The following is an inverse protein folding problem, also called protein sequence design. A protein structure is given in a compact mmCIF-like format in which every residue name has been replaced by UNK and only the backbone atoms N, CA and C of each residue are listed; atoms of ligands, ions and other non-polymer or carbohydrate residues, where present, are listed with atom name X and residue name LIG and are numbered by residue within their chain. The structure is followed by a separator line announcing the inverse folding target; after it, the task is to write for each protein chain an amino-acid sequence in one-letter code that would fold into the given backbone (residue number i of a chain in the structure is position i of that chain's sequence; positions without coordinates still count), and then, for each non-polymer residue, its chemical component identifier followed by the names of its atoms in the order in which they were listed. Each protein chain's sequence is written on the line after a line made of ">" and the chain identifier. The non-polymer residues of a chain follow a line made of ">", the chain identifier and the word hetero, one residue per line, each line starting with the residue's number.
data_IF_592455400669
#
_entry.id   IF_592455400669
#
_cell.length_a   1.000
_cell.length_b   1.000
_cell.length_c   1.000
_cell.angle_alpha   90.00
_cell.angle_beta   90.00
_cell.angle_gamma   90.00
#
_symmetry.space_group_name_H-M   'P 1'
#
loop_
_entity.id
_entity.type
_entity.pdbx_description
1 polymer ?
#
# COMPACT_ATOMS: atom_id res chain seq x y z
N UNK A 1 1.81 -71.99 -59.10
CA UNK A 1 0.38 -72.83 -59.33
C UNK A 1 0.36 -73.78 -58.05
N UNK A 2 0.16 -74.68 -57.36
CA UNK A 2 0.39 -75.52 -56.57
C UNK A 2 0.92 -75.16 -55.40
N UNK A 3 0.65 -75.62 -53.72
CA UNK A 3 -0.50 -75.96 -52.99
C UNK A 3 0.14 -76.23 -51.71
N UNK A 4 -1.05 -76.12 -50.48
CA UNK A 4 -1.03 -76.97 -49.59
C UNK A 4 0.23 -77.14 -48.62
N UNK A 5 0.17 -77.41 -47.24
CA UNK A 5 -0.53 -77.40 -46.30
C UNK A 5 0.16 -77.46 -44.74
N UNK A 6 -0.27 -77.38 -43.72
CA UNK A 6 0.25 -76.73 -42.71
C UNK A 6 0.37 -78.28 -41.47
N UNK A 7 0.45 -77.94 -40.47
CA UNK A 7 0.22 -78.96 -39.12
C UNK A 7 0.87 -78.54 -37.47
N UNK A 8 -0.11 -78.45 -36.92
CA UNK A 8 1.02 -78.80 -35.11
C UNK A 8 1.06 -77.06 -34.66
N UNK A 9 0.38 -76.66 -33.17
CA UNK A 9 -0.81 -77.52 -32.11
C UNK A 9 -0.34 -77.07 -30.75
N UNK A 10 -0.85 -77.40 -30.09
CA UNK A 10 -0.74 -76.96 -28.35
C UNK A 10 -1.17 -75.51 -27.88
N UNK A 11 -2.29 -75.33 -27.26
CA UNK A 11 -2.72 -74.04 -26.17
C UNK A 11 -1.49 -73.71 -25.07
N UNK A 12 -1.70 -72.96 -24.58
CA UNK A 12 -2.33 -72.89 -22.90
C UNK A 12 -3.13 -71.45 -22.35
N UNK A 13 -3.46 -71.88 -21.55
CA UNK A 13 -4.39 -71.12 -21.00
C UNK A 13 -3.69 -69.81 -20.24
N UNK A 14 -4.11 -68.41 -20.16
CA UNK A 14 -3.62 -67.33 -19.55
C UNK A 14 -4.67 -66.66 -18.24
N UNK A 15 -3.98 -67.22 -17.33
CA UNK A 15 -4.26 -67.29 -15.91
C UNK A 15 -4.62 -65.34 -15.85
N UNK A 16 -5.73 -64.92 -15.69
CA UNK A 16 -6.30 -63.72 -15.43
C UNK A 16 -5.72 -63.30 -13.81
N UNK A 17 -4.39 -62.42 -13.48
CA UNK A 17 -4.02 -61.98 -12.33
C UNK A 17 -4.68 -60.82 -11.65
N UNK A 18 -5.90 -60.59 -11.07
CA UNK A 18 -5.95 -59.15 -10.83
C UNK A 18 -5.38 -58.89 -9.37
N UNK A 19 -4.12 -57.83 -10.04
CA UNK A 19 -3.15 -57.36 -8.89
C UNK A 19 -3.87 -56.03 -8.29
N UNK A 20 -4.05 -55.95 -6.94
CA UNK A 20 -4.51 -54.90 -6.07
C UNK A 20 -3.22 -53.55 -5.92
N UNK A 21 -3.72 -52.56 -6.50
CA UNK A 21 -2.76 -51.92 -6.59
C UNK A 21 -2.86 -50.73 -5.33
N UNK A 22 -1.39 -50.95 -4.51
CA UNK A 22 -1.17 -50.58 -3.24
C UNK A 22 -0.41 -48.96 -3.49
N UNK A 23 -1.18 -47.95 -2.88
CA UNK A 23 -0.64 -46.83 -3.11
C UNK A 23 1.31 -46.60 -2.86
N UNK A 24 2.40 -46.70 -3.60
CA UNK A 24 3.69 -46.58 -3.18
C UNK A 24 4.32 -45.26 -2.82
N UNK A 25 3.72 -44.50 -1.37
CA UNK A 25 4.38 -43.35 -1.07
C UNK A 25 5.72 -43.13 -0.92
N UNK A 26 6.07 -42.24 -2.89
CA UNK A 26 7.33 -41.71 -3.05
C UNK A 26 7.71 -40.55 -1.55
N UNK A 27 8.48 -41.15 -1.00
CA UNK A 27 8.96 -39.68 -0.32
C UNK A 27 10.09 -39.43 -1.33
N UNK A 28 10.82 -37.99 -1.22
CA UNK A 28 10.48 -37.60 -2.89
C UNK A 28 12.46 -37.31 -2.39
N UNK A 29 13.36 -38.32 -2.92
CA UNK A 29 15.01 -38.05 -2.83
C UNK A 29 15.42 -36.40 -2.95
N UNK A 30 14.29 -35.48 -2.96
CA UNK A 30 14.89 -33.92 -3.11
C UNK A 30 14.45 -33.57 -1.72
N UNK A 31 13.96 -34.68 -0.82
CA UNK A 31 13.72 -33.88 0.54
C UNK A 31 15.69 -34.45 1.43
N UNK A 32 16.29 -35.21 0.43
CA UNK A 32 17.15 -35.54 1.41
C UNK A 32 18.49 -34.57 0.89
N UNK A 33 18.60 -34.56 -0.53
CA UNK A 33 19.43 -33.85 -0.69
C UNK A 33 19.79 -32.12 -0.80
N UNK A 34 18.15 -31.32 -0.38
CA UNK A 34 18.44 -30.38 0.16
C UNK A 34 17.75 -30.16 1.55
N UNK A 35 18.39 -30.98 2.11
CA UNK A 35 18.48 -30.85 3.86
C UNK A 35 17.18 -30.01 4.52
N UNK A 36 16.10 -31.13 4.82
CA UNK A 36 15.56 -30.64 5.79
C UNK A 36 15.41 -29.99 7.11
N UNK A 37 16.07 -28.78 7.05
CA UNK A 37 16.02 -27.73 8.02
C UNK A 37 14.51 -27.57 8.89
N UNK A 38 14.22 -28.64 9.46
CA UNK A 38 13.24 -28.22 10.32
C UNK A 38 13.97 -28.65 11.69
N UNK A 39 14.67 -27.36 11.71
CA UNK A 39 15.32 -27.37 13.45
C UNK A 39 14.28 -27.05 14.38
N UNK A 40 14.00 -27.63 15.44
CA UNK A 40 12.83 -27.10 16.44
C UNK A 40 13.36 -25.90 16.91
N UNK A 41 12.70 -25.18 16.70
CA UNK A 41 12.61 -23.86 17.10
C UNK A 41 12.50 -23.69 18.76
N UNK A 42 13.56 -23.90 19.76
CA UNK A 42 13.83 -23.25 21.06
C UNK A 42 13.45 -21.99 20.66
N UNK A 43 12.59 -21.03 20.96
CA UNK A 43 12.46 -19.22 20.75
C UNK A 43 13.14 -19.29 22.69
N UNK A 44 13.91 -18.71 22.88
CA UNK A 44 14.45 -17.74 23.98
C UNK A 44 13.15 -16.81 24.40
N UNK A 45 12.39 -16.81 25.28
CA UNK A 45 11.59 -15.40 25.66
C UNK A 45 12.77 -14.80 26.57
N UNK A 46 12.70 -13.84 25.47
CA UNK A 46 13.17 -12.70 25.41
C UNK A 46 11.89 -11.49 26.28
N UNK A 47 12.81 -11.09 27.39
CA UNK A 47 12.02 -9.97 28.22
C UNK A 47 11.49 -8.74 27.36
N UNK A 48 10.15 -8.68 27.16
CA UNK A 48 9.70 -7.87 26.40
C UNK A 48 9.81 -6.53 26.60
N UNK A 49 11.01 -5.63 25.65
CA UNK A 49 11.07 -4.35 25.44
C UNK A 49 9.58 -3.54 25.09
N UNK A 50 9.56 -2.57 26.44
CA UNK A 50 8.24 -1.60 26.41
C UNK A 50 7.38 -1.12 25.22
N UNK A 51 8.50 -1.12 23.95
CA UNK A 51 8.05 -0.04 22.53
C UNK A 51 8.12 -1.16 21.41
N UNK A 52 8.03 -2.51 21.57
CA UNK A 52 8.16 -3.22 20.51
C UNK A 52 6.58 -4.17 20.17
N UNK A 53 5.66 -4.18 21.00
CA UNK A 53 4.38 -4.38 20.69
C UNK A 53 3.15 -3.64 19.71
N UNK A 54 4.67 -3.86 18.14
CA UNK A 54 3.53 -3.31 17.20
C UNK A 54 2.82 -4.89 16.23
N UNK A 55 2.34 -5.20 16.81
CA UNK A 55 1.08 -5.73 15.97
C UNK A 55 1.17 -7.13 15.11
N UNK A 56 2.52 -7.52 15.23
CA UNK A 56 2.65 -8.70 14.32
C UNK A 56 2.43 -10.16 15.59
N UNK A 57 1.40 -10.40 15.65
CA UNK A 57 1.13 -11.50 16.58
C UNK A 57 -0.05 -12.40 17.19
N UNK A 58 -0.72 -11.50 16.97
CA UNK A 58 -2.64 -12.07 18.06
C UNK A 58 -3.32 -11.04 17.67
N UNK A 59 -4.20 -11.20 16.46
CA UNK A 59 -5.24 -11.01 15.91
C UNK A 59 -5.69 -11.37 15.06
N UNK A 60 -5.78 -12.80 15.00
CA UNK A 60 -6.68 -13.79 13.37
C UNK A 60 -7.82 -13.91 13.39
N UNK A 61 -8.65 -13.21 14.49
CA UNK A 61 -10.42 -13.59 14.59
C UNK A 61 -10.97 -12.68 14.54
N UNK A 62 -10.60 -11.58 14.64
CA UNK A 62 -12.00 -10.62 15.40
C UNK A 62 -11.94 -9.40 14.53
N UNK A 63 -11.53 -9.44 13.26
CA UNK A 63 -12.04 -8.18 12.00
C UNK A 63 -12.72 -8.56 11.25
N UNK A 64 -13.62 -9.43 11.93
CA UNK A 64 -14.99 -9.11 10.82
C UNK A 64 -15.35 -6.86 10.43
N UNK A 65 -14.83 -7.53 9.20
CA UNK A 65 -15.44 -6.46 8.15
C UNK A 65 -16.22 -5.26 9.09
N UNK A 66 -15.33 -4.05 8.97
CA UNK A 66 -15.52 -2.83 8.80
C UNK A 66 -15.49 -2.81 6.69
N UNK A 67 -16.74 -2.91 6.28
CA UNK A 67 -16.56 -2.92 4.79
C UNK A 67 -16.16 -1.59 4.49
N UNK A 68 -14.81 -1.53 4.34
CA UNK A 68 -14.18 -0.35 3.07
C UNK A 68 -15.03 -1.60 2.24
N UNK A 69 -16.40 -0.15 1.87
CA UNK A 69 -17.26 0.03 0.83
C UNK A 69 -16.40 0.43 -0.30
N UNK A 70 -15.85 -0.61 -0.69
CA UNK A 70 -15.31 -0.50 -1.91
C UNK A 70 -16.71 -0.74 -2.91
N UNK A 71 -16.96 0.74 -3.09
CA UNK A 71 -18.28 1.29 -3.87
C UNK A 71 -16.91 0.60 -4.88
N UNK A 72 -17.62 -0.41 -5.82
CA UNK A 72 -17.16 -0.87 -6.93
C UNK A 72 -17.24 0.67 -8.17
N UNK A 73 -17.01 1.63 -7.95
CA UNK A 73 -16.79 2.49 -8.74
C UNK A 73 -16.81 2.07 -9.72
N UNK A 74 -17.60 2.14 -10.80
CA UNK A 74 -17.40 1.53 -12.81
C UNK A 74 -16.12 2.67 -13.09
N UNK A 75 -15.55 3.00 -12.33
CA UNK A 75 -14.17 3.82 -12.87
C UNK A 75 -13.14 2.90 -12.24
N UNK A 76 -12.00 3.00 -13.29
CA UNK A 76 -10.77 2.18 -13.06
C UNK A 76 -10.37 3.02 -12.25
N UNK A 77 -8.93 2.89 -12.01
CA UNK A 77 -8.25 3.27 -10.96
C UNK A 77 -7.63 5.20 -11.71
N UNK A 78 -7.92 6.06 -10.87
CA UNK A 78 -7.80 7.45 -10.65
C UNK A 78 -6.73 8.19 -10.71
N UNK A 79 -5.69 8.43 -11.66
CA UNK A 79 -4.48 8.85 -11.79
C UNK A 79 -4.74 10.95 -11.82
N UNK A 80 -4.28 11.49 -10.76
CA UNK A 80 -3.57 13.10 -10.96
C UNK A 80 -2.68 13.28 -12.01
N UNK A 81 -2.83 14.32 -12.57
CA UNK A 81 -2.21 14.28 -13.86
C UNK A 81 -1.79 15.79 -14.15
N UNK A 82 -0.62 16.08 -14.12
CA UNK A 82 -0.23 17.43 -14.09
C UNK A 82 0.34 17.85 -15.16
N UNK A 83 -0.96 18.85 -16.05
CA UNK A 83 -1.22 19.35 -16.96
C UNK A 83 0.03 19.89 -18.04
N UNK A 84 0.95 20.83 -17.17
CA UNK A 84 1.77 21.30 -17.98
C UNK A 84 3.48 20.54 -18.37
N UNK A 85 3.75 19.10 -17.92
CA UNK A 85 4.60 18.04 -18.11
C UNK A 85 3.88 16.81 -18.49
N UNK A 86 3.11 16.34 -17.85
CA UNK A 86 1.62 15.52 -18.31
C UNK A 86 2.24 14.34 -17.24
N UNK A 87 3.14 14.94 -16.34
CA UNK A 87 3.72 13.83 -14.96
C UNK A 87 2.62 13.45 -14.11
N UNK A 88 2.04 12.16 -14.23
CA UNK A 88 1.09 11.51 -13.20
C UNK A 88 1.44 10.49 -12.60
N UNK A 89 0.20 10.68 -11.37
CA UNK A 89 0.69 9.29 -10.59
C UNK A 89 -0.95 9.08 -9.73
N UNK A 90 -0.86 7.56 -8.92
CA UNK A 90 -2.26 7.37 -8.85
C UNK A 90 -2.89 8.19 -7.26
N UNK A 91 -4.06 8.38 -7.34
CA UNK A 91 -4.81 8.75 -6.30
C UNK A 91 -5.96 8.08 -5.95
N UNK A 92 -6.21 7.97 -4.77
CA UNK A 92 -7.25 7.69 -4.12
C UNK A 92 -7.98 9.06 -3.28
N UNK A 93 -9.38 8.52 -3.21
CA UNK A 93 -10.15 9.57 -2.46
C UNK A 93 -10.44 9.31 -1.07
N UNK A 94 -9.55 10.09 0.00
CA UNK A 94 -9.76 9.96 1.34
C UNK A 94 -11.42 10.70 1.68
N UNK A 95 -11.78 10.25 2.32
CA UNK A 95 -13.16 10.74 3.13
C UNK A 95 -14.24 11.54 1.87
N UNK A 96 -14.89 12.90 1.83
CA UNK A 96 -15.20 13.30 1.32
C UNK A 96 -15.35 13.75 0.04
N UNK A 97 -13.60 14.01 -0.09
CA UNK A 97 -13.26 15.05 -1.01
C UNK A 97 -13.49 14.75 -2.84
N UNK A 98 -13.78 15.28 -3.67
CA UNK A 98 -14.13 14.57 -4.76
C UNK A 98 -12.45 14.48 -5.53
N UNK A 99 -12.26 13.53 -6.33
CA UNK A 99 -10.38 12.77 -6.96
C UNK A 99 -10.23 14.08 -7.54
N UNK A 100 -10.79 15.50 -7.76
CA UNK A 100 -10.25 16.77 -8.41
C UNK A 100 -9.67 17.69 -7.57
N UNK A 101 -10.56 17.57 -6.12
CA UNK A 101 -9.64 18.53 -4.97
C UNK A 101 -8.01 17.57 -4.43
N UNK A 102 -8.60 16.60 -4.72
CA UNK A 102 -7.63 15.44 -3.95
C UNK A 102 -6.19 15.50 -5.16
N UNK A 103 -6.79 15.35 -6.22
CA UNK A 103 -5.45 16.24 -7.24
C UNK A 103 -4.76 17.27 -7.20
N UNK A 104 -5.18 18.36 -6.72
CA UNK A 104 -5.18 20.10 -6.81
C UNK A 104 -5.12 19.66 -5.28
N UNK A 105 -4.68 19.28 -4.14
CA UNK A 105 -4.34 19.63 -2.90
C UNK A 105 -2.78 19.22 -2.85
N UNK A 106 -2.68 17.61 -3.67
CA UNK A 106 -1.29 17.23 -3.86
C UNK A 106 -0.34 18.19 -4.62
N UNK A 107 -0.92 18.82 -5.87
CA UNK A 107 -0.23 19.52 -6.79
C UNK A 107 -0.85 21.54 -6.78
N UNK A 108 -0.98 21.94 -5.93
CA UNK A 108 -1.60 23.49 -5.83
C UNK A 108 -0.55 24.26 -6.61
N UNK A 109 0.63 24.24 -6.95
CA UNK A 109 1.25 25.31 -7.60
C UNK A 109 1.45 24.28 -9.04
N UNK A 110 0.77 24.05 -9.93
CA UNK A 110 0.69 23.51 -10.91
C UNK A 110 -0.88 23.32 -11.49
N UNK A 111 -1.00 23.25 -13.00
CA UNK A 111 -2.76 22.92 -13.12
C UNK A 111 -2.47 21.49 -13.42
N UNK A 112 -3.92 20.56 -12.58
CA UNK A 112 -4.20 19.38 -12.65
C UNK A 112 -5.64 19.02 -13.59
N UNK A 113 -5.03 17.52 -13.88
CA UNK A 113 -6.72 16.83 -14.45
C UNK A 113 -6.47 15.50 -13.66
N UNK A 114 -7.36 14.79 -13.80
CA UNK A 114 -8.15 13.39 -13.45
C UNK A 114 -8.52 12.61 -14.65
N UNK A 115 -7.60 11.75 -14.20
CA UNK A 115 -7.89 10.42 -15.65
C UNK A 115 -8.12 9.29 -14.90
N UNK A 116 -8.98 8.11 -15.78
CA UNK A 116 -9.37 7.08 -15.24
C UNK A 116 -8.98 5.75 -15.81
N UNK A 117 -8.82 4.81 -15.82
CA UNK A 117 -8.44 3.82 -16.18
C UNK A 117 -8.03 2.56 -15.43
N UNK A 118 -7.68 1.76 -16.35
CA UNK A 118 -7.19 0.22 -15.05
C UNK A 118 -5.26 0.85 -15.64
N UNK A 119 -5.10 1.53 -16.26
CA UNK A 119 -3.68 1.94 -16.42
C UNK A 119 -4.21 3.10 -17.27
N UNK A 120 -2.69 4.18 -16.78
CA UNK A 120 -2.40 5.07 -17.32
C UNK A 120 -2.47 5.39 -19.19
N UNK A 121 -2.17 3.96 -19.69
CA UNK A 121 -1.80 4.09 -20.96
C UNK A 121 -3.54 4.29 -21.48
N UNK A 122 -4.21 3.59 -20.49
CA UNK A 122 -5.83 3.05 -21.24
C UNK A 122 -6.42 4.31 -20.90
N UNK A 123 -6.26 5.35 -20.01
CA UNK A 123 -6.57 6.36 -18.51
C UNK A 123 -7.54 7.63 -20.21
N UNK A 124 -8.54 7.95 -19.56
CA UNK A 124 -9.31 9.02 -20.06
C UNK A 124 -10.09 9.52 -18.95
N UNK A 125 -9.89 11.36 -19.05
CA UNK A 125 -10.55 12.51 -18.50
C UNK A 125 -12.28 11.69 -18.74
N UNK A 126 -13.03 12.28 -17.79
CA UNK A 126 -14.78 12.44 -18.15
C UNK A 126 -15.15 12.78 -18.93
N UNK A 127 -14.66 14.08 -19.91
CA UNK A 127 -14.91 13.97 -21.24
C UNK A 127 -14.37 12.83 -22.25
N UNK A 128 -13.83 11.97 -21.81
CA UNK A 128 -13.68 10.93 -22.49
C UNK A 128 -12.19 11.07 -23.69
N UNK A 129 -11.35 12.13 -23.54
CA UNK A 129 -10.03 12.20 -24.00
C UNK A 129 -9.08 11.31 -23.15
N UNK A 130 -8.54 10.66 -23.62
CA UNK A 130 -7.37 9.99 -23.34
C UNK A 130 -6.06 10.92 -22.96
N UNK A 131 -5.39 10.35 -21.89
CA UNK A 131 -4.71 10.58 -21.63
C UNK A 131 -3.09 11.24 -22.55
N UNK A 132 -3.02 9.84 -23.58
CA UNK A 132 -1.64 10.14 -24.75
C UNK A 132 -2.05 11.31 -25.01
N UNK A 133 -3.52 11.82 -25.80
CA UNK A 133 -3.96 13.16 -26.39
C UNK A 133 -3.86 14.37 -25.83
N UNK A 134 -3.24 14.21 -24.71
CA UNK A 134 -3.39 16.27 -23.91
C UNK A 134 -1.93 16.33 -24.40
N UNK A 135 -1.82 17.84 -24.64
CA UNK A 135 -0.59 18.51 -24.67
C UNK A 135 0.66 18.08 -24.72
N UNK A 136 0.75 17.78 -23.30
CA UNK A 136 2.07 17.43 -22.90
C UNK A 136 2.26 15.92 -22.03
N UNK A 137 1.39 14.81 -22.50
CA UNK A 137 1.34 13.87 -22.27
C UNK A 137 2.45 13.05 -22.32
N UNK A 138 3.16 12.80 -21.10
CA UNK A 138 4.26 11.40 -21.26
C UNK A 138 5.45 12.66 -21.36
N UNK A 139 5.32 13.78 -21.31
CA UNK A 139 6.55 14.90 -21.44
C UNK A 139 7.73 15.08 -19.98
N UNK A 140 7.29 14.70 -19.07
CA UNK A 140 8.22 14.34 -17.67
C UNK A 140 8.75 13.26 -18.28
N UNK A 141 8.65 12.13 -18.99
CA UNK A 141 10.13 11.14 -19.82
C UNK A 141 11.28 11.72 -20.14
N UNK A 142 11.10 12.81 -20.91
CA UNK A 142 12.19 13.17 -21.66
C UNK A 142 12.90 14.43 -21.28
N UNK A 143 12.10 15.36 -20.51
CA UNK A 143 12.48 17.01 -19.97
C UNK A 143 11.86 17.09 -18.87
N UNK A 144 12.89 17.92 -18.02
CA UNK A 144 12.22 18.71 -17.15
C UNK A 144 11.86 20.47 -17.03
N UNK A 145 10.75 20.35 -17.52
CA UNK A 145 9.62 21.66 -17.64
C UNK A 145 10.05 22.45 -16.67
N UNK A 146 11.03 23.60 -16.06
CA UNK A 146 10.78 24.47 -15.48
C UNK A 146 9.84 25.05 -15.06
N UNK A 147 9.62 25.46 -13.51
CA UNK A 147 8.23 25.95 -12.88
C UNK A 147 6.99 25.04 -13.16
N UNK A 148 7.29 23.80 -13.88
CA UNK A 148 6.19 22.75 -13.59
C UNK A 148 6.68 21.96 -12.34
N UNK A 149 5.86 21.85 -10.86
CA UNK A 149 6.30 21.67 -9.75
C UNK A 149 5.14 21.79 -8.88
N UNK A 150 4.87 20.21 -8.32
CA UNK A 150 4.02 20.17 -7.13
C UNK A 150 3.83 21.46 -5.97
N UNK A 151 5.23 22.28 -5.15
CA UNK A 151 4.84 22.77 -4.43
C UNK A 151 5.93 23.73 -4.80
N UNK A 152 5.61 24.35 -6.15
CA UNK A 152 6.22 25.88 -6.78
C UNK A 152 7.51 26.17 -6.72
N UNK A 153 8.66 25.02 -5.91
CA UNK A 153 10.05 25.18 -5.51
C UNK A 153 10.88 24.35 -5.93
N UNK A 154 10.85 23.03 -5.72
CA UNK A 154 11.78 21.99 -6.04
C UNK A 154 11.11 21.32 -7.29
N UNK A 155 11.99 20.89 -8.38
CA UNK A 155 11.49 20.40 -9.42
C UNK A 155 10.91 18.84 -8.97
N UNK A 156 10.98 18.21 -8.01
CA UNK A 156 10.05 17.33 -7.46
C UNK A 156 9.66 17.29 -6.18
N UNK A 157 8.61 15.95 -5.78
CA UNK A 157 8.14 16.28 -4.47
C UNK A 157 6.60 17.06 -4.62
N UNK A 158 6.14 16.68 -3.44
CA UNK A 158 4.30 16.71 -3.08
C UNK A 158 4.33 18.43 -2.59
N UNK A 159 3.36 19.08 -2.61
CA UNK A 159 2.77 20.10 -1.88
C UNK A 159 3.30 19.90 -0.28
N UNK A 160 4.09 21.39 0.06
CA UNK A 160 4.15 21.28 1.45
C UNK A 160 3.01 22.14 1.91
N UNK A 161 2.00 21.74 2.89
CA UNK A 161 0.94 21.97 3.50
C UNK A 161 1.86 22.61 4.82
N UNK A 162 1.66 23.90 5.25
CA UNK A 162 2.19 24.39 6.08
C UNK A 162 1.59 23.97 7.50
N UNK A 163 1.94 23.53 8.75
CA UNK A 163 1.01 22.62 9.63
C UNK A 163 -0.17 23.75 10.32
N UNK A 164 -0.04 24.98 9.85
CA UNK A 164 -1.23 25.59 10.23
C UNK A 164 -2.11 25.95 9.22
N UNK A 165 -2.20 25.37 7.91
CA UNK A 165 -3.24 24.92 6.95
C UNK A 165 -3.36 23.50 6.64
N UNK A 166 -2.88 22.88 7.33
CA UNK A 166 -2.97 21.28 7.66
C UNK A 166 -4.33 20.87 8.19
N UNK A 167 -5.74 20.89 7.39
CA UNK A 167 -7.30 20.48 7.77
C UNK A 167 -7.32 19.31 8.89
N UNK A 168 -6.13 18.76 8.64
CA UNK A 168 -6.13 16.93 9.35
C UNK A 168 -5.44 17.20 10.82
N UNK A 169 -4.70 18.08 11.37
CA UNK A 169 -4.54 18.40 12.45
C UNK A 169 -5.63 19.07 13.69
N UNK A 170 -5.96 18.17 14.44
CA UNK A 170 -7.26 18.58 15.87
C UNK A 170 -6.41 18.92 17.06
N UNK A 171 -7.20 19.53 17.87
CA UNK A 171 -6.95 19.85 19.01
C UNK A 171 -6.61 18.93 19.78
N UNK A 172 -5.01 19.27 20.32
CA UNK A 172 -4.40 17.79 21.31
C UNK A 172 -3.48 16.99 20.56
N UNK A 173 -3.11 17.62 19.01
CA UNK A 173 -2.40 16.84 18.30
C UNK A 173 -1.21 17.15 18.98
N UNK A 174 0.13 16.78 18.69
CA UNK A 174 1.29 16.78 19.02
C UNK A 174 2.23 17.06 17.79
N UNK A 175 2.77 17.81 17.52
CA UNK A 175 3.60 18.55 16.53
C UNK A 175 4.74 18.85 16.98
N UNK A 176 5.93 18.28 16.26
CA UNK A 176 7.15 18.19 16.12
C UNK A 176 7.80 19.56 15.66
N UNK A 177 8.10 20.95 15.94
CA UNK A 177 8.37 22.29 15.46
C UNK A 177 9.91 22.38 15.53
N UNK A 178 10.39 23.21 14.94
CA UNK A 178 11.60 24.02 15.02
C UNK A 178 12.38 24.44 16.33
N UNK A 179 10.98 24.58 17.41
CA UNK A 179 10.80 25.33 18.44
C UNK A 179 10.60 24.06 19.62
N UNK A 180 10.52 23.00 19.47
CA UNK A 180 10.37 21.95 20.51
C UNK A 180 8.84 21.18 20.30
N UNK A 181 8.57 20.32 21.14
CA UNK A 181 7.50 19.36 21.11
C UNK A 181 6.28 20.88 21.15
N UNK A 182 5.09 20.70 20.74
CA UNK A 182 3.98 21.55 20.24
C UNK A 182 2.64 20.75 20.24
N UNK A 183 1.65 21.04 21.00
CA UNK A 183 0.31 21.28 20.86
C UNK A 183 -0.10 21.66 20.13
N UNK A 184 -1.07 21.25 19.31
CA UNK A 184 -2.38 22.09 18.86
C UNK A 184 -3.46 22.74 19.37
N UNK A 185 -3.51 23.37 19.68
CA UNK A 185 -4.79 24.32 20.57
C UNK A 185 -5.50 24.79 19.89
N UNK A 186 -6.88 24.35 19.46
CA UNK A 186 -8.01 25.20 18.88
C UNK A 186 -7.97 26.67 19.76
N UNK A 187 -7.71 27.94 19.28
CA UNK A 187 -8.13 29.33 19.85
C UNK A 187 -9.57 29.08 18.98
N UNK A 188 -10.13 29.17 20.73
CA UNK A 188 -11.99 29.17 20.87
C UNK A 188 -12.40 30.78 20.28
N UNK A 189 -11.37 32.00 20.44
CA UNK A 189 -11.52 33.38 20.21
C UNK A 189 -11.42 33.69 18.87
N UNK A 190 -10.93 32.83 18.10
CA UNK A 190 -10.68 33.55 16.58
C UNK A 190 -11.84 32.39 15.26
N UNK A 191 -12.70 32.94 14.93
CA UNK A 191 -13.48 32.43 13.81
C UNK A 191 -12.74 32.63 12.25
N UNK A 192 -11.44 32.48 12.43
CA UNK A 192 -10.81 32.08 11.35
C UNK A 192 -10.27 30.76 11.37
N UNK A 193 -10.67 29.72 11.69
CA UNK A 193 -10.19 28.61 11.71
C UNK A 193 -9.02 28.06 11.75
N UNK A 194 -7.63 29.21 12.27
CA UNK A 194 -6.34 28.41 12.10
C UNK A 194 -6.16 28.38 13.57
N UNK A 195 -5.33 27.00 13.62
CA UNK A 195 -4.77 25.95 14.44
C UNK A 195 -3.68 27.07 15.08
N UNK A 196 -3.61 27.03 16.51
CA UNK A 196 -2.87 27.86 17.38
C UNK A 196 -1.91 26.72 17.99
N UNK A 197 -0.51 27.10 18.36
CA UNK A 197 0.64 25.86 19.34
C UNK A 197 1.17 26.68 20.09
N UNK A 198 0.81 25.78 20.92
CA UNK A 198 1.14 25.90 22.93
C UNK A 198 2.54 25.21 23.11
N UNK A 199 3.63 25.02 23.58
CA UNK A 199 4.69 24.32 23.79
C UNK A 199 4.31 23.13 24.95
N UNK A 200 4.50 21.61 24.38
CA UNK A 200 3.92 20.64 24.91
C UNK A 200 4.17 20.10 26.48
N UNK A 201 5.14 20.74 26.69
CA UNK A 201 5.70 21.07 28.05
C UNK A 201 5.00 21.38 28.89
N UNK A 202 4.10 22.21 28.92
CA UNK A 202 2.92 23.20 29.81
C UNK A 202 1.77 22.08 29.41
N UNK A 203 1.66 21.85 28.99
CA UNK A 203 0.69 20.80 28.18
C UNK A 203 0.02 19.82 29.31
N UNK A 204 -0.25 19.76 30.77
CA UNK A 204 -1.42 18.98 31.63
C UNK A 204 -1.04 17.16 31.45
N UNK A 205 -1.94 17.36 30.13
CA UNK A 205 -2.63 16.29 29.48
C UNK A 205 -1.48 15.20 28.69
N UNK A 206 -0.64 15.81 27.88
CA UNK A 206 1.15 15.61 27.56
C UNK A 206 1.61 14.98 28.70
N UNK A 207 2.01 16.06 29.82
CA UNK A 207 2.88 15.49 31.11
C UNK A 207 2.34 14.62 31.30
N UNK A 208 0.84 14.56 31.69
CA UNK A 208 0.50 13.10 32.40
C UNK A 208 0.47 11.89 31.81
N UNK A 209 -0.05 11.97 30.03
CA UNK A 209 0.36 10.89 29.78
C UNK A 209 2.21 10.20 29.29
N UNK A 210 2.74 11.13 29.49
CA UNK A 210 3.94 10.69 29.20
C UNK A 210 5.05 10.64 30.25
N UNK A 211 4.46 11.12 31.32
CA UNK A 211 4.91 10.89 32.68
C UNK A 211 5.58 9.48 33.59
N UNK A 212 5.17 8.20 32.51
CA UNK A 212 5.37 6.87 32.72
C UNK A 212 6.23 6.72 31.42
N UNK A 213 6.96 6.86 30.71
CA UNK A 213 7.51 6.27 29.67
C UNK A 213 8.79 5.91 30.00
N UNK A 214 9.16 4.55 29.87
CA UNK A 214 10.35 3.75 30.50
C UNK A 214 11.33 4.82 29.53
N UNK A 215 12.66 5.23 29.93
CA UNK A 215 13.77 5.88 29.20
C UNK A 215 14.09 4.76 29.13
N UNK A 216 14.71 4.26 28.08
CA UNK A 216 15.22 3.09 27.37
C UNK A 216 16.68 3.57 27.01
N UNK A 217 17.04 4.53 27.50
CA UNK A 217 19.04 4.41 27.75
C UNK A 217 18.65 5.45 28.64
N UNK A 218 19.85 5.12 29.58
CA UNK A 218 20.25 5.83 30.32
C UNK A 218 21.74 5.02 30.49
N UNK A 219 22.84 6.19 30.42
CA UNK A 219 24.49 5.67 30.03
C UNK A 219 24.93 4.78 30.97
#
# INVERSE_FOLDING_TARGET
>A
MRKFSGRIGLGFAAVVAVTAATPAHAQDFFQALFGGFQAPRYQPRMPALPFADDGYGRDTRERLARPSARTYSTGGQAYCVRTCDGRYFPISSSGSDTKAETCNSFCPASDTKVVYGSSIESARTSGGKSYSELPNAFKFRTEIVAGCTCNGKDQFGLAKIPIEDDPTVRKGDIIAGKDGLMVAARNASGNDGKVAFAPAAGADHVRAGYSKVPVLDQD
#
